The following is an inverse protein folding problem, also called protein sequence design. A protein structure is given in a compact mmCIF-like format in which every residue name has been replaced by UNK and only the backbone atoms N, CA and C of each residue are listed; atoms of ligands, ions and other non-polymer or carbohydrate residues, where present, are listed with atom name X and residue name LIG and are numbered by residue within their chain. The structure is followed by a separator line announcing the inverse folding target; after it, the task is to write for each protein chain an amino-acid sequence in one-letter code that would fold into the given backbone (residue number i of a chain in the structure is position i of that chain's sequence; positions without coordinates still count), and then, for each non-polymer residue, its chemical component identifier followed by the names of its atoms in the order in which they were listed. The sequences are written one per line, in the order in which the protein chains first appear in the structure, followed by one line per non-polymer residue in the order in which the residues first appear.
data_IF_571845147723
#
_entry.id   IF_571845147723
#
_cell.length_a   1.000
_cell.length_b   1.000
_cell.length_c   1.000
_cell.angle_alpha   90.00
_cell.angle_beta   90.00
_cell.angle_gamma   90.00
#
_symmetry.space_group_name_H-M   'P 1'
#
loop_
_entity.id
_entity.type
_entity.pdbx_description
1 polymer ?
#
# COMPACT_ATOMS: atom_id res chain seq x y z
N UNK A 1 -32.93 14.16 5.10
CA UNK A 1 -31.23 14.50 4.77
C UNK A 1 -30.71 13.18 5.37
N UNK A 2 -30.98 12.50 4.23
CA UNK A 2 -30.24 10.88 4.75
C UNK A 2 -28.48 10.97 3.62
N UNK A 3 -27.61 11.29 4.68
CA UNK A 3 -26.30 10.97 3.55
C UNK A 3 -26.10 9.46 4.54
N UNK A 4 -25.75 9.04 3.19
CA UNK A 4 -25.79 7.53 3.10
C UNK A 4 -24.29 7.65 3.56
N UNK A 5 -23.34 6.59 4.56
CA UNK A 5 -22.24 6.72 3.98
C UNK A 5 -21.68 5.97 3.25
N UNK A 6 -20.56 6.33 2.52
CA UNK A 6 -19.93 5.95 1.42
C UNK A 6 -19.91 4.05 1.59
N UNK A 7 -20.62 3.49 0.96
CA UNK A 7 -20.00 2.19 0.66
C UNK A 7 -18.66 1.45 -0.06
N UNK A 8 -17.11 0.48 0.91
CA UNK A 8 -16.87 0.23 0.30
C UNK A 8 -16.50 0.09 -1.12
N UNK A 9 -15.54 0.28 -2.06
CA UNK A 9 -15.14 -0.83 -3.00
C UNK A 9 -15.32 -1.76 -3.00
N UNK A 10 -15.74 -2.93 -3.88
CA UNK A 10 -15.23 -4.74 -3.89
C UNK A 10 -13.93 -5.33 -3.71
N UNK A 11 -13.07 -3.91 -3.77
CA UNK A 11 -11.73 -4.44 -4.41
C UNK A 11 -10.73 -3.82 -3.61
N UNK A 12 -9.88 -3.48 -2.86
CA UNK A 12 -8.85 -3.47 -1.83
C UNK A 12 -7.24 -3.98 -2.63
N UNK A 13 -6.46 -2.79 -2.34
CA UNK A 13 -5.14 -2.44 -2.47
C UNK A 13 -4.48 -3.67 -1.32
N UNK A 14 -3.52 -4.34 -1.51
CA UNK A 14 -2.48 -5.53 -0.61
C UNK A 14 -1.30 -5.31 -1.23
N UNK A 15 -0.88 -4.88 0.03
CA UNK A 15 0.88 -4.03 0.85
C UNK A 15 1.40 -5.15 2.07
N UNK A 16 2.20 -5.90 1.79
CA UNK A 16 2.63 -6.75 2.24
C UNK A 16 3.66 -6.60 3.54
N UNK A 17 4.34 -5.45 2.91
CA UNK A 17 5.26 -4.58 3.78
C UNK A 17 4.96 -3.79 4.51
N UNK A 18 3.22 -3.35 4.74
CA UNK A 18 2.44 -2.04 6.15
C UNK A 18 1.47 -2.53 6.58
N UNK A 19 0.98 -3.71 6.03
CA UNK A 19 -0.28 -4.40 6.68
C UNK A 19 0.10 -5.97 7.20
N UNK A 20 -0.17 -6.29 8.62
CA UNK A 20 -0.13 -7.58 8.83
C UNK A 20 -1.35 -8.72 8.17
N UNK A 21 -2.32 -8.37 7.89
CA UNK A 21 -3.25 -9.10 7.10
C UNK A 21 -3.33 -9.31 5.28
N UNK A 22 -2.34 -7.97 5.22
CA UNK A 22 -1.78 -8.20 3.83
C UNK A 22 -1.29 -9.03 3.60
N UNK A 23 0.08 -9.17 4.60
CA UNK A 23 1.09 -9.85 4.87
C UNK A 23 0.80 -11.47 4.49
N UNK A 24 -0.41 -11.71 5.23
CA UNK A 24 -1.04 -13.39 4.96
C UNK A 24 -1.37 -13.94 4.32
N UNK A 25 -2.00 -12.90 3.08
CA UNK A 25 -3.22 -13.02 2.05
C UNK A 25 -1.70 -13.40 1.07
N UNK A 26 -0.88 -12.69 1.21
CA UNK A 26 0.34 -12.09 0.05
C UNK A 26 1.47 -13.55 0.18
N UNK A 27 1.31 -14.22 1.47
CA UNK A 27 1.99 -15.49 1.59
C UNK A 27 1.22 -16.91 0.55
N UNK A 28 -0.24 -16.88 1.42
CA UNK A 28 -1.16 -17.62 0.78
C UNK A 28 -1.07 -17.36 -0.78
N UNK A 29 -0.36 -16.45 -1.62
CA UNK A 29 -0.27 -16.36 -2.96
C UNK A 29 0.74 -16.24 -3.49
N UNK A 30 1.65 -16.75 -3.02
CA UNK A 30 3.23 -16.23 -2.99
C UNK A 30 3.94 -14.85 -3.66
N UNK A 31 3.25 -13.60 -3.13
CA UNK A 31 3.37 -13.02 -4.07
C UNK A 31 4.89 -11.92 -2.92
N UNK A 32 5.65 -10.89 -3.48
CA UNK A 32 6.62 -10.63 -2.86
C UNK A 32 6.57 -9.67 -1.93
N UNK A 33 7.62 -9.45 -0.74
CA UNK A 33 7.35 -8.65 -0.02
C UNK A 33 8.48 -7.56 -0.14
N UNK A 34 7.60 -6.39 -0.93
CA UNK A 34 8.14 -5.18 -0.75
C UNK A 34 7.87 -4.09 0.35
N UNK A 35 8.64 -3.00 0.41
CA UNK A 35 8.30 -2.31 1.45
C UNK A 35 8.92 -1.32 0.60
N UNK A 36 8.56 0.39 1.06
CA UNK A 36 8.82 1.79 0.17
C UNK A 36 8.96 3.07 1.45
N UNK A 37 8.92 2.63 2.07
CA UNK A 37 8.32 3.25 3.50
C UNK A 37 10.54 2.68 4.37
N UNK A 38 11.47 3.25 4.18
CA UNK A 38 12.54 2.70 4.96
C UNK A 38 12.20 2.86 7.02
N UNK A 39 13.16 2.42 7.49
CA UNK A 39 13.46 2.46 8.75
C UNK A 39 13.39 3.87 9.34
N UNK A 40 13.70 4.67 8.75
CA UNK A 40 13.83 6.76 9.02
C UNK A 40 12.27 7.28 8.67
N UNK A 41 11.53 6.27 7.92
CA UNK A 41 9.85 6.61 7.82
C UNK A 41 10.00 7.72 6.40
N UNK A 42 11.06 7.46 5.65
CA UNK A 42 11.07 8.06 4.36
C UNK A 42 11.02 7.18 3.30
N UNK A 43 10.53 7.37 2.12
CA UNK A 43 10.26 7.03 0.81
C UNK A 43 11.74 5.80 0.42
N UNK A 44 11.80 4.48 0.61
CA UNK A 44 13.20 4.19 -0.01
C UNK A 44 12.87 3.58 -1.32
N UNK A 45 13.50 2.82 -2.85
CA UNK A 45 13.63 2.23 -3.57
C UNK A 45 13.00 0.85 -2.79
N UNK A 46 11.99 0.36 -3.82
CA UNK A 46 11.96 0.77 -5.27
C UNK A 46 10.96 1.89 -5.08
N UNK A 47 10.43 2.33 -4.33
CA UNK A 47 9.40 3.74 -4.25
C UNK A 47 10.02 4.82 -4.61
N UNK A 48 9.49 6.13 -4.94
CA UNK A 48 9.85 7.08 -5.40
C UNK A 48 10.37 7.37 -6.55
N UNK A 49 10.68 8.38 -7.20
CA UNK A 49 10.28 8.93 -8.28
C UNK A 49 9.14 9.78 -9.37
N UNK A 50 8.21 9.46 -8.42
CA UNK A 50 6.93 10.41 -9.13
C UNK A 50 6.80 11.41 -8.67
N UNK A 51 6.95 11.96 -7.63
CA UNK A 51 7.19 13.44 -7.08
C UNK A 51 8.74 14.33 -7.46
N UNK A 52 8.89 13.73 -8.83
CA UNK A 52 9.74 14.98 -9.54
C UNK A 52 9.15 16.21 -9.85
N UNK A 53 8.70 17.27 -9.03
CA UNK A 53 8.65 18.64 -9.30
C UNK A 53 9.37 18.95 -10.50
N UNK A 54 8.95 19.05 -11.61
CA UNK A 54 9.38 19.26 -12.83
C UNK A 54 10.18 20.95 -12.70
N UNK A 55 11.73 20.71 -13.06
CA UNK A 55 12.07 22.81 -13.25
C UNK A 55 11.25 23.51 -13.34
#
# INVERSE_FOLDING_TARGET
GNSASPVPAGAVKVTPGHSPPDLVLARAHGLPLLSVIGDDGTMCPPGGGWLQVLP
#
